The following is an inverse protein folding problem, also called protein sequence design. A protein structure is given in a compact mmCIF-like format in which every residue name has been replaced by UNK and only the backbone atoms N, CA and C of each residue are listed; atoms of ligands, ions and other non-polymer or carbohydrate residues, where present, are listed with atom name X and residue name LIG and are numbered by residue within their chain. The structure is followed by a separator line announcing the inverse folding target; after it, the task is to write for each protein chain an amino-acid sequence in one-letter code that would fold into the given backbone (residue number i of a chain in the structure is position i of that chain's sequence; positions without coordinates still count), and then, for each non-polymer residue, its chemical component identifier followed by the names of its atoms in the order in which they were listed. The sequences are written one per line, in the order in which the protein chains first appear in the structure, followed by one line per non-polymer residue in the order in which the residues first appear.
data_IF_644782864753
#
_entry.id   IF_644782864753
#
_cell.length_a   1.000
_cell.length_b   1.000
_cell.length_c   1.000
_cell.angle_alpha   90.00
_cell.angle_beta   90.00
_cell.angle_gamma   90.00
#
_symmetry.space_group_name_H-M   'P 1'
#
loop_
_entity.id
_entity.type
_entity.pdbx_description
1 polymer ?
#
# COMPACT_ATOMS: atom_id res chain seq x y z
N UNK A 1 -34.40 -42.21 11.45
CA UNK A 1 -33.26 -41.07 11.38
C UNK A 1 -32.04 -41.96 10.99
N UNK A 2 -31.97 -42.44 9.31
CA UNK A 2 -30.59 -43.36 8.84
C UNK A 2 -30.31 -42.12 7.47
N UNK A 3 -29.38 -42.43 7.13
CA UNK A 3 -29.14 -41.47 5.64
C UNK A 3 -27.70 -40.46 5.29
N UNK A 4 -27.03 -40.40 5.78
CA UNK A 4 -26.12 -39.25 5.04
C UNK A 4 -24.54 -39.48 5.11
N UNK A 5 -24.08 -40.71 5.31
CA UNK A 5 -22.47 -40.96 5.55
C UNK A 5 -22.06 -41.67 4.18
N UNK A 6 -22.66 -42.59 3.68
CA UNK A 6 -22.65 -43.46 2.36
C UNK A 6 -21.71 -42.20 1.33
N UNK A 7 -22.02 -40.53 1.09
CA UNK A 7 -21.63 -40.18 -0.13
C UNK A 7 -20.23 -39.61 0.23
N UNK A 8 -19.74 -39.54 1.84
CA UNK A 8 -18.30 -38.90 2.33
C UNK A 8 -17.18 -40.01 1.60
N UNK A 9 -17.34 -41.36 2.21
CA UNK A 9 -16.65 -42.51 1.58
C UNK A 9 -16.92 -42.99 -0.09
N UNK A 10 -17.83 -42.68 -0.45
CA UNK A 10 -17.14 -42.95 -1.90
C UNK A 10 -16.67 -41.88 -2.99
N UNK A 11 -16.45 -40.11 -2.14
CA UNK A 11 -15.99 -39.27 -2.71
C UNK A 11 -14.28 -39.03 -2.50
N UNK A 12 -13.82 -39.87 -0.56
CA UNK A 12 -13.16 -39.81 -0.56
C UNK A 12 -11.81 -41.42 -1.37
N UNK A 13 -13.27 -42.19 -1.64
CA UNK A 13 -12.77 -43.45 -3.22
C UNK A 13 -12.10 -42.42 -3.96
N UNK A 14 -13.28 -41.97 -4.73
CA UNK A 14 -12.58 -41.41 -5.79
C UNK A 14 -11.60 -41.08 -6.35
N UNK A 15 -11.02 -39.92 -5.10
CA UNK A 15 -10.61 -38.98 -5.08
C UNK A 15 -9.17 -39.92 -4.76
N UNK A 16 -9.09 -41.01 -3.84
CA UNK A 16 -7.79 -41.96 -4.04
C UNK A 16 -7.66 -42.61 -5.18
N UNK A 17 -8.48 -42.90 -6.21
CA UNK A 17 -8.25 -43.79 -6.98
C UNK A 17 -7.81 -43.04 -8.21
N UNK A 18 -8.04 -41.30 -8.25
CA UNK A 18 -7.75 -39.91 -9.63
C UNK A 18 -6.13 -39.95 -8.82
N UNK A 19 -6.30 -40.09 -7.50
CA UNK A 19 -4.71 -40.19 -7.30
C UNK A 19 -3.43 -41.13 -7.94
N UNK A 20 -3.86 -41.96 -8.37
CA UNK A 20 -3.49 -43.27 -8.64
C UNK A 20 -3.03 -42.94 -10.05
N UNK A 21 -4.11 -42.59 -10.87
CA UNK A 21 -4.01 -42.19 -12.13
C UNK A 21 -3.11 -41.11 -12.99
N UNK A 22 -2.25 -40.29 -12.19
CA UNK A 22 -1.80 -38.96 -11.87
C UNK A 22 -0.38 -39.93 -12.40
N UNK A 23 0.52 -39.30 -13.13
CA UNK A 23 2.27 -39.25 -12.82
C UNK A 23 2.75 -38.54 -11.93
N UNK A 24 3.98 -39.36 -11.05
CA UNK A 24 4.29 -38.87 -10.35
C UNK A 24 4.96 -37.63 -10.75
N UNK A 25 4.59 -35.78 -10.50
CA UNK A 25 5.56 -35.23 -10.80
C UNK A 25 6.72 -35.08 -10.51
N UNK A 26 7.21 -34.47 -11.17
CA UNK A 26 8.73 -34.58 -11.64
C UNK A 26 9.62 -33.53 -9.94
N UNK A 27 10.08 -33.63 -9.14
CA UNK A 27 10.43 -32.88 -8.04
C UNK A 27 11.64 -32.31 -7.95
N UNK A 28 11.20 -30.95 -8.50
CA UNK A 28 12.38 -30.04 -7.91
C UNK A 28 12.78 -29.49 -6.34
N UNK A 29 13.66 -30.99 -5.78
CA UNK A 29 14.21 -30.80 -4.54
C UNK A 29 14.30 -29.73 -4.10
N UNK A 30 13.48 -28.67 -3.44
CA UNK A 30 14.23 -27.86 -2.41
C UNK A 30 14.63 -28.22 -1.49
N UNK A 31 15.48 -27.63 -0.27
CA UNK A 31 16.08 -28.64 0.68
C UNK A 31 15.27 -28.45 1.59
N UNK A 32 15.25 -29.74 2.32
CA UNK A 32 13.98 -30.18 2.94
C UNK A 32 15.05 -29.57 4.50
N UNK A 33 13.78 -28.81 4.94
CA UNK A 33 13.89 -28.34 6.21
C UNK A 33 13.08 -27.04 6.77
N UNK A 34 13.02 -26.13 5.46
CA UNK A 34 12.64 -25.01 5.13
C UNK A 34 10.86 -24.84 5.54
N UNK A 35 10.52 -25.75 4.47
CA UNK A 35 9.07 -25.93 4.34
C UNK A 35 8.23 -26.46 6.17
N UNK A 36 9.14 -27.53 6.57
CA UNK A 36 8.16 -27.73 7.94
C UNK A 36 8.68 -26.75 9.12
N UNK A 37 9.73 -26.25 9.04
CA UNK A 37 9.56 -25.26 9.96
C UNK A 37 8.69 -24.35 9.82
N UNK A 38 8.76 -23.42 8.68
CA UNK A 38 7.30 -22.62 8.29
C UNK A 38 6.18 -23.24 8.82
N UNK A 39 5.85 -24.68 8.00
CA UNK A 39 4.87 -25.20 8.83
C UNK A 39 4.32 -25.45 10.42
N UNK A 40 5.12 -25.89 10.64
CA UNK A 40 5.50 -25.76 12.43
C UNK A 40 5.04 -24.82 12.93
N UNK A 41 5.97 -23.43 12.45
CA UNK A 41 5.27 -22.25 13.28
C UNK A 41 3.95 -21.75 12.74
N UNK A 42 3.26 -21.99 11.39
CA UNK A 42 2.17 -21.62 11.23
C UNK A 42 0.52 -22.35 11.59
N UNK A 43 1.04 -24.02 11.78
CA UNK A 43 0.18 -24.84 12.55
C UNK A 43 0.26 -24.59 14.37
N UNK A 44 1.58 -24.31 15.00
CA UNK A 44 1.73 -24.01 16.61
C UNK A 44 0.71 -22.61 16.88
N UNK A 45 0.68 -21.26 15.67
CA UNK A 45 0.02 -20.03 16.09
C UNK A 45 -1.39 -20.21 15.26
N UNK A 46 -1.71 -21.20 14.85
CA UNK A 46 -3.35 -21.82 14.68
C UNK A 46 -3.83 -22.42 16.26
N UNK A 47 -3.07 -23.43 16.70
CA UNK A 47 -3.57 -23.63 18.05
C UNK A 47 -3.24 -23.43 18.51
N UNK A 48 -2.51 -22.63 19.03
CA UNK A 48 -2.37 -21.64 20.30
C UNK A 48 -2.88 -20.56 20.28
N UNK A 49 -3.69 -19.87 18.85
CA UNK A 49 -5.49 -18.87 18.97
C UNK A 49 -6.08 -19.49 19.20
N UNK A 50 -6.29 -20.88 18.74
CA UNK A 50 -7.47 -21.62 18.59
C UNK A 50 -7.86 -22.33 20.40
N UNK A 51 -6.48 -22.18 20.74
CA UNK A 51 -6.62 -22.32 22.68
C UNK A 51 -7.33 -21.28 23.03
N UNK A 52 -6.33 -19.73 22.97
CA UNK A 52 -6.68 -18.90 23.71
C UNK A 52 -8.08 -18.41 23.25
N UNK A 53 -8.86 -18.89 22.22
CA UNK A 53 -10.37 -18.86 22.34
C UNK A 53 -11.36 -19.55 22.44
N UNK A 54 -10.78 -20.64 22.58
CA UNK A 54 -11.44 -21.63 23.69
C UNK A 54 -11.63 -21.27 24.88
N UNK A 55 -9.58 -20.96 25.81
CA UNK A 55 -9.67 -20.40 27.11
C UNK A 55 -10.32 -18.46 27.06
N UNK A 56 -10.90 -18.47 25.97
CA UNK A 56 -11.69 -16.66 26.50
C UNK A 56 -13.12 -17.54 26.54
N UNK A 57 -13.74 -18.43 25.97
CA UNK A 57 -15.45 -19.14 26.33
C UNK A 57 -15.50 -19.93 27.37
N UNK A 58 -14.49 -20.18 27.95
CA UNK A 58 -14.41 -21.05 29.48
C UNK A 58 -14.87 -20.21 30.26
N UNK A 59 -14.40 -18.76 30.48
CA UNK A 59 -13.90 -17.83 30.94
C UNK A 59 -15.06 -16.98 31.25
N UNK A 60 -15.28 -16.59 30.05
CA UNK A 60 -16.83 -15.64 30.34
C UNK A 60 -18.37 -16.14 30.78
N UNK A 61 -18.29 -17.95 30.39
CA UNK A 61 -19.16 -18.33 31.24
C UNK A 61 -19.04 -18.95 32.60
N UNK A 62 -18.05 -18.62 33.46
CA UNK A 62 -18.07 -18.76 34.68
C UNK A 62 -18.14 -17.61 35.55
N UNK A 63 -17.91 -16.09 35.34
CA UNK A 63 -18.10 -14.89 35.72
C UNK A 63 -19.27 -14.50 35.62
N UNK A 64 -20.07 -14.71 34.91
CA UNK A 64 -21.52 -13.89 34.07
C UNK A 64 -22.57 -15.34 35.07
N UNK A 65 -22.11 -16.02 35.70
CA UNK A 65 -22.61 -16.96 36.43
C UNK A 65 -22.82 -15.91 37.75
N UNK A 66 -22.13 -14.92 38.28
CA UNK A 66 -21.87 -14.54 39.66
C UNK A 66 -22.20 -13.09 39.78
N UNK A 67 -22.26 -11.94 38.68
CA UNK A 67 -22.76 -10.87 38.46
C UNK A 67 -23.60 -10.22 38.72
N UNK A 68 -24.97 -11.46 38.50
CA UNK A 68 -26.48 -10.88 38.27
C UNK A 68 -26.87 -10.91 39.59
N UNK A 69 -26.14 -10.33 41.08
CA UNK A 69 -26.66 -10.03 41.99
C UNK A 69 -26.21 -8.75 42.51
N UNK A 70 -26.79 -7.53 42.71
CA UNK A 70 -26.10 -6.30 43.73
C UNK A 70 -26.23 -5.58 42.78
N UNK A 71 -26.59 -4.22 43.07
CA UNK A 71 -26.58 -2.67 42.23
C UNK A 71 -26.26 -1.68 43.82
N UNK A 72 -26.05 -0.57 43.49
CA UNK A 72 -25.42 0.50 42.41
C UNK A 72 -24.41 1.80 42.77
N UNK A 73 -23.96 2.32 41.71
CA UNK A 73 -23.44 3.60 41.91
C UNK A 73 -21.90 3.82 41.99
N UNK A 74 -21.85 5.00 41.52
CA UNK A 74 -20.33 5.77 41.59
C UNK A 74 -18.50 5.19 41.37
N UNK A 75 -18.46 5.12 40.62
CA UNK A 75 -17.17 6.02 39.69
C UNK A 75 -15.78 5.79 40.21
N UNK A 76 -14.55 5.52 39.50
CA UNK A 76 -13.45 5.89 39.23
C UNK A 76 -12.96 5.87 38.15
N UNK A 77 -11.67 6.46 37.62
CA UNK A 77 -11.09 6.74 36.42
C UNK A 77 -9.98 4.90 36.37
N UNK A 78 -10.28 4.42 35.46
CA UNK A 78 -9.06 3.79 34.78
C UNK A 78 -8.38 3.83 33.25
N UNK A 79 -7.27 3.86 33.78
CA UNK A 79 -6.64 3.93 32.20
C UNK A 79 -6.36 2.75 31.64
N UNK A 80 -6.34 2.41 30.16
CA UNK A 80 -6.00 1.66 29.33
C UNK A 80 -4.61 1.75 29.20
N UNK A 81 -3.42 0.91 29.24
CA UNK A 81 -2.54 1.31 28.95
C UNK A 81 -2.18 -0.50 27.30
N UNK A 82 -2.20 0.32 26.29
CA UNK A 82 -2.02 -0.37 25.18
C UNK A 82 -0.65 -1.48 24.70
N UNK A 83 -0.41 -2.39 24.80
CA UNK A 83 0.33 -3.04 24.09
C UNK A 83 0.60 -2.83 22.50
N UNK A 84 1.71 -2.45 21.70
CA UNK A 84 1.28 -2.37 20.57
C UNK A 84 2.37 -4.26 19.50
N UNK A 85 1.80 -4.84 19.05
CA UNK A 85 2.25 -5.68 18.34
C UNK A 85 3.06 -5.17 17.04
N UNK A 86 4.32 -5.40 16.58
CA UNK A 86 5.35 -4.86 15.32
C UNK A 86 4.84 -5.73 14.02
N UNK A 87 4.54 -4.76 12.97
CA UNK A 87 4.23 -5.06 11.67
C UNK A 87 5.21 -4.98 10.79
N UNK A 88 5.16 -5.10 9.55
CA UNK A 88 5.96 -5.58 8.21
C UNK A 88 5.45 -4.24 7.69
N UNK A 89 5.94 -3.54 6.28
CA UNK A 89 5.65 -3.26 5.16
C UNK A 89 5.48 -4.07 4.17
N UNK A 90 4.78 -4.80 3.63
CA UNK A 90 4.60 -5.03 2.28
C UNK A 90 3.77 -3.92 2.24
N UNK A 91 3.21 -3.28 1.22
CA UNK A 91 2.39 -1.58 1.19
C UNK A 91 0.78 -1.99 1.09
N UNK A 92 0.45 -2.14 2.23
CA UNK A 92 -0.76 -2.20 2.98
C UNK A 92 -0.66 -1.67 4.41
N UNK A 93 -1.05 -0.41 4.41
CA UNK A 93 -0.88 0.23 5.62
C UNK A 93 -1.93 0.54 6.52
N UNK A 94 -1.50 0.50 8.03
CA UNK A 94 -2.21 0.58 8.78
C UNK A 94 -2.04 1.27 10.32
N UNK A 95 -2.34 2.17 10.55
CA UNK A 95 -2.69 2.31 11.79
C UNK A 95 -2.01 3.30 13.18
N UNK A 96 -2.32 4.27 13.64
CA UNK A 96 -2.22 4.49 15.09
C UNK A 96 -0.72 4.52 16.10
N UNK A 97 -0.52 5.10 17.05
CA UNK A 97 -1.29 6.37 17.85
C UNK A 97 0.38 7.07 18.22
N UNK A 98 0.72 8.33 18.50
CA UNK A 98 -0.36 9.51 18.82
C UNK A 98 0.34 10.84 19.10
N UNK A 99 -0.03 11.30 20.28
CA UNK A 99 0.62 12.63 20.08
C UNK A 99 0.62 13.58 21.34
N UNK A 100 1.79 14.17 22.01
CA UNK A 100 1.69 15.29 22.93
C UNK A 100 3.15 15.84 23.00
N UNK A 101 3.06 17.34 22.67
CA UNK A 101 4.64 18.15 22.64
C UNK A 101 4.63 19.10 24.01
N UNK A 102 5.72 19.78 23.65
CA UNK A 102 5.76 21.25 24.22
C UNK A 102 7.21 22.07 23.95
N UNK A 103 6.98 23.18 23.61
CA UNK A 103 8.27 24.05 23.85
C UNK A 103 9.86 23.82 22.87
N UNK A 104 9.98 24.77 22.28
CA UNK A 104 9.45 25.77 21.34
C UNK A 104 10.69 27.24 20.81
N UNK A 105 10.76 27.52 20.12
CA UNK A 105 12.38 28.31 19.60
C UNK A 105 11.76 28.51 17.97
N UNK A 106 12.61 29.76 17.94
CA UNK A 106 12.20 30.19 15.89
C UNK A 106 13.38 30.71 15.18
N UNK A 107 13.82 30.16 14.39
CA UNK A 107 14.57 30.89 13.19
C UNK A 107 14.44 30.26 11.68
N UNK A 108 14.01 31.40 10.74
CA UNK A 108 13.54 29.84 9.61
C UNK A 108 13.30 30.96 8.33
N UNK A 109 13.80 32.30 7.93
CA UNK A 109 12.98 32.41 6.48
C UNK A 109 13.58 32.06 5.16
N UNK A 110 14.40 31.24 5.21
CA UNK A 110 14.79 30.62 3.61
C UNK A 110 13.17 29.87 2.86
N UNK A 111 12.43 29.23 3.57
CA UNK A 111 11.09 28.93 3.04
C UNK A 111 10.63 29.21 2.55
N UNK A 112 10.51 31.08 2.72
CA UNK A 112 9.02 31.12 1.26
C UNK A 112 10.32 31.66 0.28
N UNK A 113 11.57 31.62 -0.18
CA UNK A 113 11.91 31.76 -1.47
C UNK A 113 11.99 30.36 -1.76
N UNK A 114 11.90 28.90 -0.79
CA UNK A 114 12.01 27.39 -1.29
C UNK A 114 10.85 27.16 -1.84
N UNK A 115 9.72 27.37 -1.32
CA UNK A 115 8.29 26.98 -1.33
C UNK A 115 8.15 27.69 -2.73
N UNK A 116 8.43 28.76 -3.01
CA UNK A 116 7.89 29.78 -4.31
C UNK A 116 8.65 28.78 -5.45
N UNK A 117 9.99 27.94 -5.43
CA UNK A 117 10.60 27.21 -6.22
C UNK A 117 9.93 26.01 -6.62
N UNK A 118 9.96 25.51 -5.35
CA UNK A 118 8.65 24.22 -5.28
C UNK A 118 7.73 24.08 -6.11
N UNK A 119 6.76 25.58 -5.87
CA UNK A 119 5.51 25.42 -6.48
C UNK A 119 6.06 25.53 -8.13
N UNK A 120 6.80 26.05 -8.55
CA UNK A 120 6.98 26.64 -9.75
C UNK A 120 7.40 25.25 -10.75
N UNK A 121 7.86 24.48 -9.60
CA UNK A 121 8.36 22.61 -10.44
C UNK A 121 7.36 22.54 -10.34
N UNK A 122 6.12 21.83 -9.34
CA UNK A 122 5.20 21.70 -9.48
C UNK A 122 4.13 22.17 -10.50
N UNK A 123 3.92 23.24 -10.80
CA UNK A 123 3.69 24.29 -11.71
C UNK A 123 3.97 23.53 -13.13
N UNK A 124 5.35 23.14 -13.90
CA UNK A 124 5.73 22.86 -14.82
C UNK A 124 5.39 21.84 -15.11
N UNK A 125 5.47 20.70 -14.00
CA UNK A 125 4.82 19.46 -14.08
C UNK A 125 3.26 19.47 -14.35
N UNK A 126 2.75 20.30 -13.79
CA UNK A 126 1.50 19.78 -13.73
C UNK A 126 1.32 20.61 -15.45
N UNK A 127 1.35 21.71 -15.84
CA UNK A 127 1.56 21.67 -17.22
C UNK A 127 2.01 21.39 -18.19
N UNK A 128 2.30 20.46 -17.95
CA UNK A 128 3.26 19.34 -19.07
C UNK A 128 2.40 18.47 -18.85
N UNK A 129 1.70 17.49 -17.81
CA UNK A 129 1.16 16.68 -17.63
C UNK A 129 -0.60 17.16 -17.72
N UNK A 130 -0.65 18.32 -18.12
CA UNK A 130 -1.97 18.89 -18.72
C UNK A 130 -2.44 18.86 -20.58
N UNK A 131 -1.06 18.61 -20.97
CA UNK A 131 -0.74 18.62 -22.38
C UNK A 131 -0.93 17.19 -23.10
N UNK A 132 -1.00 16.09 -21.94
CA UNK A 132 -0.64 14.80 -22.22
C UNK A 132 -2.49 14.42 -23.11
N UNK A 133 -2.32 13.57 -23.97
CA UNK A 133 -3.37 13.05 -24.90
C UNK A 133 -4.36 12.01 -23.92
N UNK A 134 -5.65 12.33 -23.70
CA UNK A 134 -6.53 11.89 -23.01
C UNK A 134 -6.74 10.45 -23.49
N UNK A 135 -6.44 9.47 -23.32
CA UNK A 135 -6.63 7.68 -23.53
C UNK A 135 -7.85 7.60 -23.19
N UNK A 136 -8.40 6.77 -24.31
CA UNK A 136 -10.04 6.29 -23.99
C UNK A 136 -10.01 5.03 -23.36
N UNK A 137 -9.93 5.02 -21.92
CA UNK A 137 -9.47 3.69 -21.25
C UNK A 137 -10.94 3.20 -20.84
N UNK A 138 -11.35 1.98 -21.64
CA UNK A 138 -12.96 0.99 -21.45
C UNK A 138 -13.11 0.57 -20.03
N UNK A 139 -14.37 0.48 -19.46
CA UNK A 139 -14.28 -0.39 -18.29
C UNK A 139 -14.01 -2.32 -18.29
N UNK A 140 -13.94 -2.44 -19.20
CA UNK A 140 -13.66 -3.70 -19.64
C UNK A 140 -12.16 -3.98 -19.62
N UNK A 141 -11.26 -3.25 -19.72
CA UNK A 141 -9.55 -3.30 -19.81
C UNK A 141 -9.22 -3.18 -18.48
N UNK A 142 -7.61 -3.20 -18.55
CA UNK A 142 -6.68 -3.18 -17.30
C UNK A 142 -6.13 -1.80 -17.87
N UNK A 143 -5.17 -1.58 -16.80
CA UNK A 143 -4.61 -0.66 -16.68
C UNK A 143 -3.31 -1.09 -16.13
N UNK A 144 -2.04 -1.36 -17.22
CA UNK A 144 -1.03 -1.66 -17.57
C UNK A 144 0.77 -0.99 -16.57
N UNK A 145 1.65 -1.45 -15.92
CA UNK A 145 2.60 -0.97 -15.41
C UNK A 145 3.45 -1.77 -15.07
N UNK A 146 4.79 -1.37 -15.82
CA UNK A 146 5.59 -2.43 -15.75
C UNK A 146 6.59 -1.48 -14.74
N UNK A 147 7.73 -1.80 -14.15
CA UNK A 147 8.69 -1.33 -13.53
C UNK A 147 9.62 -2.07 -12.51
N UNK A 148 10.71 -1.49 -11.66
CA UNK A 148 11.38 -2.06 -11.41
C UNK A 148 11.48 -1.02 -9.43
N UNK A 149 11.48 -2.11 -8.53
CA UNK A 149 12.07 -0.88 -6.84
C UNK A 149 12.35 -2.42 -6.03
N UNK A 150 12.25 -1.98 -4.65
CA UNK A 150 12.88 -2.75 -3.68
C UNK A 150 11.72 -2.41 -2.35
N UNK A 151 11.45 -3.60 -1.97
CA UNK A 151 10.51 -3.57 -0.94
C UNK A 151 11.37 -3.63 0.70
N UNK A 152 10.92 -3.59 1.83
CA UNK A 152 11.76 -3.52 3.02
C UNK A 152 10.73 -4.07 3.88
N UNK A 153 10.74 -5.13 4.77
CA UNK A 153 10.50 -5.96 5.51
C UNK A 153 10.92 -5.17 6.71
N UNK A 154 9.86 -4.86 7.28
CA UNK A 154 10.28 -4.64 8.60
C UNK A 154 9.29 -5.91 9.96
N UNK A 155 9.33 -6.79 9.86
CA UNK A 155 8.65 -7.92 10.24
C UNK A 155 9.97 -7.90 11.48
N UNK A 156 10.67 -8.05 11.39
CA UNK A 156 12.01 -8.28 12.36
C UNK A 156 12.40 -6.93 13.16
N UNK A 157 11.75 -5.82 13.43
CA UNK A 157 11.73 -4.85 13.64
C UNK A 157 12.90 -4.29 13.51
N UNK A 158 13.38 -3.71 12.36
CA UNK A 158 14.41 -3.39 11.86
C UNK A 158 14.08 -3.30 10.43
N UNK A 159 14.38 -2.30 9.12
CA UNK A 159 14.67 -2.16 7.67
C UNK A 159 15.57 -3.34 6.85
N UNK A 160 14.58 -4.27 6.77
CA UNK A 160 16.07 -5.04 5.84
C UNK A 160 14.84 -4.59 4.39
N UNK A 161 15.84 -4.11 3.62
CA UNK A 161 15.83 -3.96 2.20
C UNK A 161 16.08 -5.20 1.09
N UNK A 162 14.61 -5.49 0.65
CA UNK A 162 15.07 -6.35 -0.45
C UNK A 162 15.76 -6.59 -1.90
N UNK A 163 15.99 -7.55 -2.11
CA UNK A 163 16.49 -6.76 -3.87
C UNK A 163 15.56 -6.48 -4.71
N UNK A 164 16.64 -5.77 -6.00
CA UNK A 164 15.84 -5.01 -6.67
C UNK A 164 14.87 -5.73 -7.60
N UNK A 165 13.80 -5.52 -7.78
CA UNK A 165 13.13 -7.21 -8.65
C UNK A 165 12.36 -6.07 -9.78
N UNK A 166 12.14 -7.15 -11.06
CA UNK A 166 11.15 -6.62 -11.99
C UNK A 166 9.68 -6.92 -11.55
N UNK A 167 8.75 -5.46 -11.72
CA UNK A 167 7.15 -6.13 -11.37
C UNK A 167 6.16 -5.79 -13.30
N UNK A 168 5.37 -6.53 -12.58
CA UNK A 168 4.15 -5.85 -14.01
C UNK A 168 2.89 -5.82 -13.24
N UNK A 169 2.13 -5.30 -13.81
CA UNK A 169 1.27 -5.36 -12.97
C UNK A 169 -0.53 -4.82 -13.87
N UNK A 170 -1.51 -5.32 -13.69
CA UNK A 170 -2.92 -5.00 -14.48
C UNK A 170 -3.98 -4.70 -13.33
N UNK A 171 -4.13 -3.65 -13.12
CA UNK A 171 -5.68 -3.10 -12.80
C UNK A 171 -6.67 -2.99 -13.50
N UNK A 172 -7.99 -3.73 -13.08
CA UNK A 172 -9.21 -3.92 -14.06
C UNK A 172 -9.86 -2.89 -13.82
N UNK A 173 -10.02 -2.33 -15.35
CA UNK A 173 -10.94 -1.38 -15.01
C UNK A 173 -12.85 -0.84 -14.76
N UNK A 174 -13.31 -2.17 -14.19
CA UNK A 174 -14.29 -2.31 -14.35
C UNK A 174 -15.37 -1.50 -13.35
N UNK A 175 -16.51 -1.30 -13.29
CA UNK A 175 -17.48 -0.42 -12.54
C UNK A 175 -17.38 -0.99 -11.30
N UNK A 176 -18.25 -0.55 -9.84
CA UNK A 176 -18.01 -0.99 -8.81
C UNK A 176 -17.30 -1.85 -8.35
N UNK A 177 -17.56 -2.61 -7.09
CA UNK A 177 -16.95 -3.76 -6.24
C UNK A 177 -16.56 -5.12 -7.46
N UNK A 178 -15.10 -4.70 -7.02
CA UNK A 178 -14.47 -6.19 -7.42
C UNK A 178 -13.93 -6.72 -6.20
N UNK A 179 -13.75 -8.14 -6.27
CA UNK A 179 -13.16 -8.82 -5.69
C UNK A 179 -11.49 -9.35 -5.89
N UNK A 180 -11.73 -9.16 -7.32
CA UNK A 180 -10.37 -9.01 -7.89
C UNK A 180 -9.76 -7.94 -8.31
N UNK A 181 -8.26 -7.49 -8.01
CA UNK A 181 -8.42 -6.04 -8.32
C UNK A 181 -7.77 -6.47 -9.95
N UNK A 182 -6.74 -7.04 -9.97
CA UNK A 182 -6.00 -7.12 -11.40
C UNK A 182 -5.67 -8.82 -10.83
N UNK A 183 -3.97 -8.56 -11.71
CA UNK A 183 -2.85 -9.49 -11.54
C UNK A 183 -1.73 -8.78 -11.49
N UNK A 184 -0.42 -9.45 -10.58
CA UNK A 184 0.57 -8.54 -10.58
C UNK A 184 1.44 -9.61 -10.98
N UNK A 185 2.94 -9.35 -11.54
CA UNK A 185 3.84 -10.53 -11.78
C UNK A 185 4.97 -9.83 -11.11
N UNK A 186 5.39 -10.74 -10.29
CA UNK A 186 6.94 -10.48 -9.74
C UNK A 186 7.77 -11.54 -9.98
N UNK A 187 9.53 -11.39 -10.49
CA UNK A 187 10.19 -12.43 -10.69
C UNK A 187 9.82 -13.46 -11.53
N UNK A 188 8.81 -13.28 -12.64
CA UNK A 188 7.55 -14.32 -13.28
C UNK A 188 6.51 -14.80 -12.75
N UNK A 189 6.86 -15.55 -11.33
CA UNK A 189 5.99 -15.86 -10.75
C UNK A 189 4.38 -14.53 -10.74
N UNK A 190 2.95 -15.06 -11.19
CA UNK A 190 1.72 -14.14 -11.51
C UNK A 190 0.90 -14.67 -10.70
N UNK A 191 0.54 -13.42 -9.63
CA UNK A 191 -0.33 -13.79 -8.86
C UNK A 191 -1.79 -12.58 -8.81
N UNK A 192 -3.05 -13.45 -8.15
CA UNK A 192 -4.20 -12.07 -8.49
C UNK A 192 -3.35 -11.24 -7.40
N UNK A 193 -3.99 -10.05 -7.67
CA UNK A 193 -4.28 -8.76 -6.75
C UNK A 193 -5.80 -8.84 -6.18
N UNK A 194 -6.26 -9.19 -4.69
CA UNK A 194 -7.29 -9.36 -4.26
C UNK A 194 -7.82 -7.80 -4.01
N UNK A 195 -9.11 -7.76 -3.12
CA UNK A 195 -9.21 -7.31 -1.95
C UNK A 195 -8.95 -7.34 -1.61
N UNK A 196 -8.70 -6.25 -0.15
CA UNK A 196 -8.01 -6.53 0.96
C UNK A 196 -8.94 -7.24 2.02
N UNK A 197 -8.20 -7.68 3.17
CA UNK A 197 -9.30 -8.70 4.33
C UNK A 197 -9.87 -7.86 5.09
N UNK A 198 -11.21 -7.95 4.30
CA UNK A 198 -12.64 -7.86 5.24
C UNK A 198 -13.97 -7.14 4.59
N UNK A 199 -13.14 -7.07 3.07
CA UNK A 199 -13.87 -6.42 1.69
C UNK A 199 -14.65 -7.90 1.09
N UNK A 200 -16.07 -8.26 1.79
CA UNK A 200 -17.01 -9.20 1.77
C UNK A 200 -17.12 -8.63 0.45
N UNK A 201 -17.76 -7.82 -0.33
CA UNK A 201 -18.21 -7.15 -1.30
C UNK A 201 -17.74 -6.87 -2.34
N UNK A 202 -16.32 -6.56 -1.95
CA UNK A 202 -15.34 -6.19 -2.86
C UNK A 202 -14.90 -4.84 -3.15
N UNK A 203 -13.65 -4.67 -3.63
CA UNK A 203 -13.67 -3.21 -3.34
C UNK A 203 -13.54 -1.90 -4.50
N UNK A 204 -14.63 -1.02 -4.15
CA UNK A 204 -15.43 -0.06 -5.29
C UNK A 204 -13.87 0.65 -6.00
N UNK A 205 -14.11 1.04 -6.75
CA UNK A 205 -13.25 2.45 -7.38
C UNK A 205 -13.37 3.50 -6.48
N UNK A 206 -11.57 3.39 -6.77
CA UNK A 206 -11.07 4.50 -5.16
C UNK A 206 -9.73 4.58 -4.87
N UNK A 207 -9.54 5.17 -3.63
CA UNK A 207 -7.66 5.82 -3.40
C UNK A 207 -7.22 4.19 -3.53
N UNK A 208 -7.38 3.19 -3.15
CA UNK A 208 -7.35 1.94 -3.25
C UNK A 208 -7.12 0.67 -4.55
N UNK A 209 -7.86 1.59 -5.28
CA UNK A 209 -8.40 1.06 -6.51
C UNK A 209 -8.69 2.04 -7.26
N UNK A 210 -7.73 2.43 -8.00
CA UNK A 210 -7.82 3.65 -9.01
C UNK A 210 -8.46 3.14 -10.50
N UNK A 211 -9.61 3.58 -10.61
CA UNK A 211 -10.06 3.58 -12.00
C UNK A 211 -9.85 4.52 -13.22
N UNK A 212 -9.58 5.03 -14.40
CA UNK A 212 -9.99 5.67 -15.33
C UNK A 212 -11.14 6.79 -15.22
N UNK A 213 -12.19 6.37 -14.83
CA UNK A 213 -13.11 6.55 -14.65
C UNK A 213 -13.52 7.35 -13.50
N UNK A 214 -12.91 6.73 -11.93
CA UNK A 214 -12.93 7.47 -10.61
C UNK A 214 -11.97 8.77 -10.90
N UNK A 215 -10.88 8.62 -11.74
CA UNK A 215 -9.83 9.48 -11.89
C UNK A 215 -10.90 10.49 -12.26
N UNK A 216 -11.19 10.41 -13.79
CA UNK A 216 -12.19 11.42 -13.79
C UNK A 216 -13.54 11.89 -13.52
N UNK A 217 -13.54 11.91 -11.89
CA UNK A 217 -14.80 12.23 -11.25
C UNK A 217 -14.08 13.26 -10.26
N UNK A 218 -12.71 13.11 -10.08
CA UNK A 218 -11.75 13.86 -8.89
C UNK A 218 -12.23 15.63 -9.38
N UNK A 219 -12.30 16.25 -8.29
CA UNK A 219 -11.89 17.55 -8.28
C UNK A 219 -10.77 18.21 -9.37
N UNK A 220 -10.86 19.14 -9.84
CA UNK A 220 -10.13 20.06 -10.93
C UNK A 220 -9.49 21.25 -10.28
N UNK A 221 -9.88 21.99 -9.22
CA UNK A 221 -9.55 22.67 -8.34
C UNK A 221 -8.58 22.22 -7.21
N UNK A 222 -7.22 22.94 -6.99
CA UNK A 222 -5.82 21.99 -6.32
C UNK A 222 -6.91 22.07 -4.71
N UNK A 223 -7.46 22.98 -4.18
CA UNK A 223 -7.79 22.95 -2.67
C UNK A 223 -8.93 21.86 -2.79
N UNK A 224 -10.40 21.82 -3.30
CA UNK A 224 -11.22 21.00 -3.58
C UNK A 224 -10.83 19.66 -3.52
N UNK A 225 -9.41 19.04 -4.79
CA UNK A 225 -9.07 17.98 -4.96
C UNK A 225 -8.00 17.31 -3.08
N UNK A 226 -7.86 18.50 -2.65
CA UNK A 226 -6.84 18.02 -2.03
C UNK A 226 -7.67 17.89 -0.59
N UNK A 227 -8.79 19.08 -0.23
CA UNK A 227 -9.59 18.42 0.68
C UNK A 227 -10.49 17.28 0.69
N UNK A 228 -10.66 16.79 -0.49
CA UNK A 228 -11.35 15.61 -0.94
C UNK A 228 -10.47 14.97 -0.91
N UNK A 229 -9.30 14.04 -0.97
CA UNK A 229 -8.05 13.62 -0.82
C UNK A 229 -7.77 13.42 0.91
N UNK A 230 -8.40 14.30 1.39
CA UNK A 230 -8.08 14.01 3.09
C UNK A 230 -9.49 13.97 3.83
N UNK A 231 -10.85 13.67 3.19
CA UNK A 231 -11.46 13.07 3.27
C UNK A 231 -11.72 11.54 3.20
N UNK A 232 -11.20 11.07 1.87
CA UNK A 232 -10.73 9.79 1.75
C UNK A 232 -9.77 8.59 2.07
N UNK A 233 -8.64 9.75 2.74
CA UNK A 233 -7.47 8.89 2.65
C UNK A 233 -8.05 8.32 4.14
N UNK A 234 -7.18 7.17 4.76
CA UNK A 234 -7.40 7.04 5.93
C UNK A 234 -6.71 8.14 7.20
N UNK A 235 -6.99 7.57 8.06
CA UNK A 235 -6.73 8.80 9.41
C UNK A 235 -6.16 7.93 10.59
N UNK A 236 -4.62 7.67 10.34
CA UNK A 236 -3.75 7.06 11.44
C UNK A 236 -3.66 8.05 12.55
N UNK A 237 -3.42 8.04 14.36
CA UNK A 237 -2.99 8.76 14.64
C UNK A 237 -1.31 8.64 15.13
N UNK A 238 -0.90 9.88 15.12
CA UNK A 238 0.48 9.62 15.31
C UNK A 238 1.30 10.11 13.40
N UNK A 239 0.21 9.86 12.76
CA UNK A 239 0.56 10.13 11.11
C UNK A 239 0.48 11.40 10.95
N UNK A 240 1.66 11.70 10.07
CA UNK A 240 1.88 12.98 9.60
C UNK A 240 0.77 13.39 8.16
N UNK A 241 -0.48 13.94 8.96
CA UNK A 241 -1.51 14.31 7.11
C UNK A 241 -1.29 14.95 6.27
N UNK A 242 -0.16 15.84 5.99
CA UNK A 242 0.19 15.94 5.21
C UNK A 242 1.33 15.04 4.61
N UNK A 243 1.79 14.23 4.83
CA UNK A 243 2.53 13.02 4.65
C UNK A 243 1.71 12.08 4.30
N UNK A 244 0.27 11.33 4.68
CA UNK A 244 -0.30 10.77 3.81
C UNK A 244 -1.01 11.39 2.69
N UNK A 245 -1.12 12.72 2.80
CA UNK A 245 -1.63 13.20 1.11
C UNK A 245 -0.54 13.07 0.55
N UNK A 246 0.55 13.36 0.83
CA UNK A 246 1.50 13.62 -0.59
C UNK A 246 1.91 11.82 -0.63
N UNK A 247 1.68 10.93 0.14
CA UNK A 247 1.70 9.61 -0.37
C UNK A 247 0.26 9.11 -1.51
N UNK A 248 -0.63 9.44 -0.88
CA UNK A 248 -1.95 9.33 -1.25
C UNK A 248 -1.65 10.20 -2.94
N UNK A 249 -1.17 10.98 -2.77
CA UNK A 249 -0.83 12.01 -4.13
C UNK A 249 0.57 11.11 -5.05
N UNK A 250 1.10 10.55 -4.43
CA UNK A 250 2.44 9.89 -4.99
C UNK A 250 2.18 8.54 -5.43
N UNK A 251 0.62 7.40 -4.60
CA UNK A 251 0.43 6.33 -5.14
C UNK A 251 -1.17 6.56 -6.51
N UNK A 252 -1.35 7.91 -6.85
CA UNK A 252 -2.02 7.94 -7.80
C UNK A 252 -0.92 7.97 -8.96
N UNK A 253 -0.12 9.33 -9.10
CA UNK A 253 0.76 9.67 -9.88
C UNK A 253 2.06 8.56 -10.23
N UNK A 254 2.16 7.88 -9.62
CA UNK A 254 2.59 6.29 -9.88
C UNK A 254 1.79 5.23 -10.81
N UNK A 255 0.49 5.33 -10.95
CA UNK A 255 -0.57 5.04 -11.17
C UNK A 255 -0.05 5.01 -12.94
N UNK A 256 -0.26 4.22 -14.25
CA UNK A 256 0.18 4.46 -15.38
C UNK A 256 -0.54 5.21 -16.41
N UNK A 257 -1.93 5.56 -15.78
CA UNK A 257 -2.72 6.31 -17.12
C UNK A 257 -3.25 7.21 -16.08
N UNK A 258 -3.37 8.23 -16.10
CA UNK A 258 -4.50 9.40 -15.41
C UNK A 258 -4.96 10.15 -16.68
N UNK A 259 -6.27 10.73 -16.06
CA UNK A 259 -6.91 11.43 -16.92
C UNK A 259 -5.92 13.10 -17.24
N UNK A 260 -5.34 13.71 -17.96
CA UNK A 260 -4.55 15.16 -18.03
C UNK A 260 -4.87 16.22 -16.77
N UNK A 261 -6.12 15.89 -17.23
CA UNK A 261 -6.86 17.58 -15.98
C UNK A 261 -6.53 16.87 -14.92
N UNK A 262 -7.00 15.39 -14.30
CA UNK A 262 -6.50 15.02 -12.85
C UNK A 262 -5.09 14.85 -12.37
N UNK A 263 -4.40 14.66 -13.70
CA UNK A 263 -3.08 14.70 -13.56
C UNK A 263 -2.28 16.11 -12.83
N UNK A 264 -2.97 16.85 -13.65
CA UNK A 264 -2.58 18.67 -13.61
C UNK A 264 -3.17 19.28 -12.57
N UNK A 265 -4.58 18.73 -12.00
CA UNK A 265 -4.89 18.96 -10.88
C UNK A 265 -4.30 18.62 -9.32
N UNK A 266 -3.60 17.24 -9.61
CA UNK A 266 -3.20 16.17 -8.37
C UNK A 266 -1.37 16.69 -7.78
N UNK A 267 -0.67 17.47 -9.56
CA UNK A 267 0.36 18.14 -8.73
C UNK A 267 0.43 19.25 -8.68
N UNK A 268 -0.54 20.40 -8.87
CA UNK A 268 -1.30 21.43 -7.86
C UNK A 268 -1.67 21.28 -6.82
N UNK A 269 -2.25 20.23 -6.14
CA UNK A 269 -2.70 20.06 -4.95
C UNK A 269 -1.54 19.76 -4.27
N UNK A 270 -0.46 18.99 -4.48
CA UNK A 270 1.02 18.45 -3.78
C UNK A 270 1.60 20.06 -3.49
N UNK A 271 1.40 20.89 -4.77
CA UNK A 271 2.25 22.35 -4.54
C UNK A 271 1.52 22.95 -3.45
N UNK A 272 0.44 22.51 -2.73
CA UNK A 272 -0.40 23.63 -1.65
C UNK A 272 -0.28 22.52 -0.40
N UNK A 273 1.01 20.90 -0.08
CA UNK A 273 0.78 20.17 0.92
C UNK A 273 1.71 21.23 1.87
N UNK A 274 2.24 21.48 2.83
CA UNK A 274 3.25 21.88 3.61
C UNK A 274 3.99 20.82 4.27
N UNK A 275 5.45 21.57 4.08
CA UNK A 275 6.77 20.42 4.18
C UNK A 275 7.36 19.87 2.89
N UNK A 276 6.58 20.26 1.32
CA UNK A 276 7.31 20.09 0.16
C UNK A 276 8.18 20.58 -0.41
N UNK A 277 9.38 20.28 -0.60
CA UNK A 277 10.77 20.72 -1.04
C UNK A 277 10.95 20.36 -2.50
N UNK A 278 11.81 20.44 -3.29
CA UNK A 278 12.97 20.24 -4.15
C UNK A 278 13.77 19.46 -3.78
N UNK A 279 13.97 18.40 -4.93
CA UNK A 279 15.29 17.47 -4.31
C UNK A 279 15.91 17.45 -5.63
N UNK A 280 17.05 18.03 -5.93
CA UNK A 280 17.83 18.60 -6.95
C UNK A 280 18.72 17.25 -7.73
N UNK A 281 19.05 16.43 -6.28
CA UNK A 281 19.69 14.72 -6.19
C UNK A 281 18.75 13.95 -6.47
N UNK A 282 17.77 13.98 -6.61
CA UNK A 282 16.40 12.70 -6.32
C UNK A 282 16.82 11.99 -7.50
N UNK A 283 16.33 10.36 -7.46
CA UNK A 283 17.10 9.27 -8.20
C UNK A 283 16.53 8.47 -8.30
N UNK A 284 16.09 7.22 -9.05
CA UNK A 284 14.84 6.69 -8.98
C UNK A 284 15.05 4.96 -8.26
N UNK A 285 14.86 3.95 -8.82
CA UNK A 285 14.98 2.40 -8.35
C UNK A 285 16.36 2.18 -9.70
N UNK A 286 15.96 2.71 -10.86
CA UNK A 286 16.97 2.17 -12.02
C UNK A 286 18.30 3.37 -12.12
N UNK A 287 18.42 4.29 -10.77
CA UNK A 287 19.39 5.00 -11.02
C UNK A 287 19.18 6.28 -12.05
N UNK A 288 18.19 6.73 -12.16
CA UNK A 288 17.70 7.94 -13.11
C UNK A 288 17.68 9.18 -12.40
N UNK A 289 18.92 9.91 -12.65
CA UNK A 289 18.26 11.28 -12.28
C UNK A 289 17.66 12.00 -12.57
N UNK A 290 16.67 13.04 -11.88
CA UNK A 290 15.78 13.45 -12.66
C UNK A 290 15.54 15.13 -11.46
N UNK A 291 13.89 15.65 -12.21
CA UNK A 291 13.88 17.16 -11.38
C UNK A 291 12.53 16.29 -10.13
N UNK A 292 13.45 16.40 -8.74
CA UNK A 292 12.69 16.26 -7.90
C UNK A 292 11.85 16.55 -7.08
N UNK A 293 10.65 16.11 -6.61
CA UNK A 293 9.87 16.28 -5.60
C UNK A 293 9.81 15.79 -4.32
N UNK A 294 10.19 16.19 -3.27
CA UNK A 294 10.10 15.58 -2.00
C UNK A 294 9.19 16.26 -0.45
N UNK A 295 9.20 15.13 0.19
CA UNK A 295 8.64 15.88 2.25
C UNK A 295 9.65 14.81 2.42
N UNK A 296 9.14 15.38 4.06
CA UNK A 296 10.48 14.92 5.20
C UNK A 296 8.94 14.53 5.80
N UNK A 297 8.79 13.65 6.86
CA UNK A 297 8.04 13.56 8.29
C UNK A 297 9.18 13.68 8.97
N UNK A 298 9.16 14.81 9.85
CA UNK A 298 9.88 15.16 10.89
C UNK A 298 9.91 13.80 12.29
N UNK A 299 8.44 13.32 12.19
CA UNK A 299 8.16 12.25 13.23
C UNK A 299 8.37 10.87 13.44
N UNK A 300 8.25 10.50 11.77
CA UNK A 300 8.86 9.25 11.49
C UNK A 300 10.78 9.29 11.03
N UNK A 301 11.10 10.40 10.79
CA UNK A 301 12.43 10.81 10.24
C UNK A 301 12.38 10.42 8.97
N UNK A 302 11.25 10.46 8.04
CA UNK A 302 11.52 9.71 6.53
C UNK A 302 10.75 10.61 5.83
N UNK A 303 12.14 10.64 4.61
CA UNK A 303 11.80 11.31 3.38
C UNK A 303 11.73 10.78 2.33
N UNK A 304 10.65 10.85 1.64
CA UNK A 304 10.03 10.12 0.55
C UNK A 304 10.18 11.51 -1.12
N UNK A 305 10.97 10.83 -1.76
CA UNK A 305 11.04 11.83 -2.68
C UNK A 305 10.76 11.10 -4.47
N UNK A 306 10.05 12.04 -5.17
CA UNK A 306 9.21 12.02 -6.73
C UNK A 306 10.45 12.37 -7.11
N UNK A 307 10.76 11.14 -8.70
CA UNK A 307 11.54 11.57 -9.81
C UNK A 307 10.87 11.85 -11.03
N UNK A 308 10.88 13.08 -11.83
CA UNK A 308 10.68 13.55 -13.10
C UNK A 308 11.72 13.41 -13.88
N UNK A 309 11.07 13.16 -15.29
CA UNK A 309 11.60 13.23 -16.54
C UNK A 309 12.58 14.76 -16.65
N UNK A 310 13.74 15.38 -16.62
CA UNK A 310 14.17 16.66 -16.95
C UNK A 310 13.27 16.61 -18.02
N UNK A 311 12.96 16.67 -19.57
CA UNK A 311 12.87 16.98 -20.63
C UNK A 311 11.00 17.07 -20.87
N UNK A 312 10.38 15.65 -20.35
CA UNK A 312 9.41 15.29 -20.72
C UNK A 312 8.24 15.50 -19.35
N UNK A 313 9.01 16.25 -18.11
CA UNK A 313 8.26 15.66 -16.72
C UNK A 313 7.48 14.74 -16.66
N UNK A 314 7.63 13.78 -17.46
CA UNK A 314 6.89 12.59 -16.91
C UNK A 314 7.30 11.76 -15.49
N UNK A 315 6.31 11.16 -14.96
CA UNK A 315 6.73 10.26 -13.62
C UNK A 315 7.94 9.52 -13.98
N UNK A 316 9.07 9.51 -13.61
CA UNK A 316 10.19 8.26 -13.69
C UNK A 316 9.80 7.28 -12.36
N UNK A 317 9.67 7.58 -10.99
CA UNK A 317 9.77 6.84 -10.02
C UNK A 317 9.59 7.57 -8.82
N UNK A 318 10.24 6.53 -7.81
CA UNK A 318 10.57 7.28 -6.37
C UNK A 318 10.78 6.54 -5.32
N UNK A 319 11.22 7.24 -4.09
CA UNK A 319 12.22 6.84 -3.49
C UNK A 319 12.14 7.08 -1.97
N UNK A 320 12.07 6.78 -0.98
CA UNK A 320 11.82 6.80 0.52
C UNK A 320 12.90 5.99 1.53
N UNK A 321 13.19 7.12 2.59
CA UNK A 321 14.52 6.93 2.95
C UNK A 321 14.75 7.29 4.62
N UNK A 322 15.12 6.98 5.69
CA UNK A 322 15.47 7.40 7.09
C UNK A 322 16.55 8.98 6.66
N UNK A 323 16.13 9.77 7.29
CA UNK A 323 16.86 11.41 7.40
C UNK A 323 17.60 11.32 8.95
N UNK A 324 17.62 10.43 9.62
CA UNK A 324 18.08 10.28 11.12
C UNK A 324 18.31 8.73 11.58
N UNK A 325 18.65 8.43 12.61
CA UNK A 325 18.84 6.82 12.86
C UNK A 325 17.39 7.18 13.68
N UNK A 326 16.92 5.64 13.23
CA UNK A 326 15.86 5.22 14.26
C UNK A 326 16.17 4.00 14.90
N UNK A 327 14.92 3.38 15.67
CA UNK A 327 15.09 1.75 15.81
C UNK A 327 14.92 1.08 14.54
N UNK A 328 14.39 0.92 13.76
CA UNK A 328 14.40 0.88 12.21
C UNK A 328 15.56 1.15 11.43
N UNK A 329 16.14 1.57 11.68
CA UNK A 329 17.54 1.75 10.42
C UNK A 329 18.40 3.11 11.17
N UNK A 330 19.51 3.44 9.94
CA UNK A 330 20.28 4.09 10.40
C UNK A 330 19.96 5.47 9.15
N UNK A 331 20.50 6.53 9.65
CA UNK A 331 20.41 7.70 8.34
C UNK A 331 20.62 7.37 7.21
N UNK A 332 19.80 7.51 5.90
CA UNK A 332 20.36 7.12 5.01
C UNK A 332 19.93 5.33 4.59
N UNK A 333 19.41 4.99 5.56
CA UNK A 333 18.46 3.64 5.33
C UNK A 333 17.63 3.14 4.05
N UNK A 334 17.69 2.40 3.23
CA UNK A 334 16.10 2.72 2.51
C UNK A 334 14.83 2.24 3.13
N UNK A 335 13.56 2.74 3.10
CA UNK A 335 12.15 2.51 3.39
C UNK A 335 11.54 1.85 2.43
N UNK A 336 11.66 2.42 0.75
CA UNK A 336 11.56 1.49 -0.25
C UNK A 336 11.80 2.57 -1.59
N UNK A 337 11.98 2.01 -2.60
CA UNK A 337 12.34 2.34 -3.76
C UNK A 337 11.30 1.98 -4.87
N UNK A 338 11.22 3.05 -6.43
CA UNK A 338 10.02 2.59 -7.75
C UNK A 338 10.68 3.29 -8.68
N UNK A 339 10.60 2.52 -9.77
CA UNK A 339 10.77 3.26 -11.15
C UNK A 339 10.01 2.36 -11.97
N UNK A 340 9.25 3.71 -12.74
CA UNK A 340 8.03 2.86 -13.96
C UNK A 340 9.25 3.35 -15.08
N UNK A 341 8.69 1.92 -15.80
CA UNK A 341 9.93 1.42 -17.57
C UNK A 341 8.76 1.72 -18.24
N UNK A 342 7.23 0.98 -18.04
CA UNK A 342 5.69 0.94 -19.34
C UNK A 342 4.94 1.44 -18.66
N UNK A 343 4.09 1.98 -19.23
CA UNK A 343 2.67 1.95 -18.53
C UNK A 343 2.08 1.96 -20.08
N UNK A 344 0.40 1.45 -19.93
CA UNK A 344 -0.46 1.20 -21.27
C UNK A 344 -1.78 0.64 -20.66
N UNK A 345 -2.95 0.90 -21.27
CA UNK A 345 -4.08 0.31 -21.26
C UNK A 345 -4.19 -0.85 -22.60
N UNK A 346 -4.50 -2.22 -21.76
CA UNK A 346 -4.46 -3.75 -22.58
C UNK A 346 -6.00 -4.10 -22.18
N UNK A 347 -6.14 -5.00 -23.07
CA UNK A 347 -7.67 -5.45 -23.27
C UNK A 347 -7.42 -6.93 -22.14
N UNK A 348 -6.43 -7.47 -22.16
CA UNK A 348 -6.56 -8.62 -20.81
C UNK A 348 -5.04 -8.80 -19.88
N UNK A 349 -5.65 -9.01 -18.63
CA UNK A 349 -4.94 -9.18 -17.56
C UNK A 349 -3.92 -9.86 -18.09
N UNK A 350 -2.51 -10.06 -17.64
CA UNK A 350 -1.42 -11.33 -17.90
C UNK A 350 -0.62 -10.54 -19.51
N UNK A 351 -1.53 -10.07 -20.87
CA UNK A 351 -0.41 -9.52 -21.54
C UNK A 351 0.52 -8.10 -21.52
N UNK A 352 1.00 -8.20 -22.18
CA UNK A 352 2.07 -6.82 -22.40
C UNK A 352 1.71 -6.07 -23.79
N UNK A 353 1.72 -4.40 -23.70
CA UNK A 353 1.74 -3.97 -24.88
C UNK A 353 2.01 -4.60 -25.77
N UNK A 354 1.57 -4.19 -26.78
CA UNK A 354 2.16 -3.79 -28.44
C UNK A 354 3.21 -3.24 -28.81
N UNK A 355 4.26 -3.61 -29.13
CA UNK A 355 5.24 -2.45 -29.83
C UNK A 355 4.61 -2.11 -31.00
#
# INVERSE_FOLDING_TARGET
MTGTDNGREAYAAERAELARLLPPAPGTDLPPGRHEHHRERLMNLIDDDTARARGRTGADAQDRARERAGRPDRSRLLRPSFLAPATALAVAGALVLGYSAQNGGPAGTSGTGETRSVSQVLLRISDAAGKGEALPVRDDQFLYTRGTGREVDLTSGKAVVGPLEESESWYSQKPGPQKKLGLSRVNGETLPINAELGDSEGTRPGLFRPTYRWLSTLPTDPQELLDYLSEITPKFEGEDRDQALFEAIGGLIGGPVLPPGTAAALYKAAALIPGVTEAPDAVDALGREGVGIAREDARSSERTEWVFDPDGLSFLGWRSYLTKDTEYGKKGDLLGDGAVIETAVVDKAGARPRS
#
